data_IF_882123345472
#
_entry.id   IF_882123345472
#
_cell.length_a   1.000
_cell.length_b   1.000
_cell.length_c   1.000
_cell.angle_alpha   90.00
_cell.angle_beta   90.00
_cell.angle_gamma   90.00
#
_symmetry.space_group_name_H-M   'P 1'
#
loop_
_entity.id
_entity.type
_entity.pdbx_description
1 polymer ?
#
# COMPACT_ATOMS: atom_id res chain seq x y z
N UNK A 1 -12.56 -21.17 -0.89
CA UNK A 1 -13.28 -20.46 0.35
C UNK A 1 -12.31 -18.97 -0.59
N UNK A 2 -13.67 -17.86 -0.81
CA UNK A 2 -13.23 -16.62 -1.34
C UNK A 2 -12.78 -15.97 0.12
N UNK A 3 -11.88 -14.84 -0.13
CA UNK A 3 -11.37 -14.37 1.21
C UNK A 3 -12.37 -12.98 1.23
N UNK A 4 -11.81 -12.60 2.47
CA UNK A 4 -12.91 -11.50 2.88
C UNK A 4 -12.59 -10.28 1.43
N UNK A 5 -13.32 -9.43 1.38
CA UNK A 5 -13.56 -8.49 1.09
C UNK A 5 -13.67 -6.65 1.51
N UNK A 6 -11.81 -5.61 1.44
CA UNK A 6 -12.16 -4.84 1.53
C UNK A 6 -12.08 -3.65 0.29
N UNK A 7 -12.66 -2.85 1.06
CA UNK A 7 -12.42 -1.56 0.05
C UNK A 7 -10.89 -0.82 -0.50
N UNK A 8 -10.58 -0.36 -1.01
CA UNK A 8 -9.52 0.58 -1.30
C UNK A 8 -9.05 1.19 -0.03
N UNK A 9 -10.15 2.33 0.43
CA UNK A 9 -9.74 2.82 0.94
C UNK A 9 -9.30 2.21 2.49
N UNK A 10 -10.32 1.58 2.93
CA UNK A 10 -9.74 0.26 3.61
C UNK A 10 -8.38 -0.55 4.19
N UNK A 11 -8.09 -0.50 2.57
CA UNK A 11 -6.90 -1.33 2.30
C UNK A 11 -5.15 -0.23 2.67
N UNK A 12 -5.35 0.83 2.36
CA UNK A 12 -4.95 1.73 2.25
C UNK A 12 -4.84 2.12 3.60
N UNK A 13 -5.85 2.47 4.23
CA UNK A 13 -6.14 2.73 5.75
C UNK A 13 -4.85 1.85 6.54
N UNK A 14 -5.63 0.27 6.23
CA UNK A 14 -4.57 -1.18 6.44
C UNK A 14 -2.82 -0.85 6.70
N UNK A 15 -2.18 -0.37 5.08
CA UNK A 15 -1.22 -0.26 4.87
C UNK A 15 -0.68 0.57 5.47
N UNK A 16 -1.33 2.08 6.11
CA UNK A 16 -0.31 3.00 6.33
C UNK A 16 -0.31 3.12 7.62
N UNK A 17 -1.25 2.73 8.47
CA UNK A 17 -0.93 2.27 10.05
C UNK A 17 0.36 0.93 10.54
N UNK A 18 0.34 -0.01 9.21
CA UNK A 18 1.42 -0.90 9.18
C UNK A 18 2.98 -0.09 8.84
N UNK A 19 2.79 1.18 8.00
CA UNK A 19 4.09 1.61 7.66
C UNK A 19 4.32 2.67 9.13
N UNK A 20 3.76 3.35 9.59
CA UNK A 20 3.89 3.86 10.29
C UNK A 20 4.88 3.22 11.73
N UNK A 21 4.61 1.87 11.85
CA UNK A 21 5.06 0.70 12.66
C UNK A 21 6.55 0.94 12.44
N UNK A 22 6.32 -0.13 11.19
CA UNK A 22 7.51 -0.33 10.48
C UNK A 22 8.33 0.41 9.69
N UNK A 23 8.22 1.85 9.37
CA UNK A 23 9.18 2.15 8.81
C UNK A 23 8.57 3.86 8.44
N UNK A 24 9.96 4.73 8.30
CA UNK A 24 9.51 5.97 8.60
C UNK A 24 9.21 6.41 7.33
N UNK A 25 8.33 6.79 7.34
CA UNK A 25 7.64 6.90 5.72
C UNK A 25 7.65 8.61 5.29
N UNK A 26 8.38 9.35 4.45
CA UNK A 26 8.14 10.93 4.63
C UNK A 26 6.52 11.38 4.09
N UNK A 27 6.52 12.34 4.53
CA UNK A 27 5.18 12.85 4.23
C UNK A 27 5.21 13.45 3.10
N UNK A 28 3.52 13.27 2.64
CA UNK A 28 3.77 13.39 1.28
C UNK A 28 3.46 12.16 0.26
N UNK A 29 3.94 10.83 1.11
CA UNK A 29 3.40 9.59 -0.28
C UNK A 29 2.26 9.50 0.14
N UNK A 30 1.42 9.45 -1.09
CA UNK A 30 -0.07 9.00 -1.34
C UNK A 30 0.26 7.50 -1.81
N UNK A 31 -0.45 6.54 -1.04
CA UNK A 31 -1.11 5.33 -1.46
C UNK A 31 -1.76 4.59 -2.10
N UNK A 32 -2.11 4.46 -3.36
CA UNK A 32 -3.28 3.95 -4.14
C UNK A 32 -3.52 2.08 -4.70
N UNK A 33 -4.30 1.86 -4.73
CA UNK A 33 -5.12 0.48 -5.21
C UNK A 33 -4.42 0.22 -6.84
N UNK A 34 -3.57 -0.39 -7.08
CA UNK A 34 -4.54 -1.20 -8.84
C UNK A 34 -4.82 -2.27 -8.76
N UNK A 35 -5.85 -2.70 -9.19
CA UNK A 35 -5.92 -4.13 -9.43
C UNK A 35 -5.84 -4.40 -11.00
N UNK A 36 -5.60 -5.61 -10.90
CA UNK A 36 -4.63 -6.34 -11.83
C UNK A 36 -5.48 -7.70 -12.27
N UNK A 37 -6.31 -7.81 -12.65
CA UNK A 37 -7.01 -9.42 -13.16
C UNK A 37 -7.75 -9.79 -11.53
N UNK A 38 -7.23 -10.83 -11.39
CA UNK A 38 -8.10 -11.35 -9.69
C UNK A 38 -6.40 -11.14 -8.79
N UNK A 39 -5.94 -10.11 -9.01
CA UNK A 39 -4.84 -9.44 -7.65
C UNK A 39 -4.62 -8.52 -7.86
N UNK A 40 -4.54 -7.67 -6.83
CA UNK A 40 -3.90 -6.26 -6.77
C UNK A 40 -2.41 -6.01 -6.00
N UNK A 41 -2.63 -4.78 -6.10
CA UNK A 41 -1.35 -4.61 -5.42
C UNK A 41 -1.20 -2.47 -5.19
N UNK A 42 -0.53 -2.44 -3.78
CA UNK A 42 -0.37 -0.85 -3.30
C UNK A 42 0.69 -0.13 -4.43
N UNK A 43 0.10 0.76 -5.34
CA UNK A 43 0.89 2.10 -5.59
C UNK A 43 1.26 3.02 -4.50
N UNK A 44 2.34 3.14 -4.74
CA UNK A 44 3.38 4.62 -4.12
C UNK A 44 3.68 5.67 -5.31
N UNK A 45 2.56 6.44 -4.65
CA UNK A 45 3.28 7.72 -5.71
C UNK A 45 3.60 9.09 -4.84
N UNK A 46 4.44 10.28 -5.53
CA UNK A 46 4.79 11.67 -4.74
C UNK A 46 5.96 12.10 -5.25
N UNK A 47 5.21 13.75 -5.20
CA UNK A 47 6.11 14.74 -5.84
C UNK A 47 7.95 14.68 -5.93
N UNK A 48 8.27 15.09 -6.31
CA UNK A 48 10.31 14.87 -6.73
C UNK A 48 10.90 14.85 -5.65
N UNK A 49 10.43 16.07 -4.63
CA UNK A 49 11.09 16.45 -3.22
C UNK A 49 10.68 15.19 -2.12
N UNK A 50 9.73 14.50 -2.50
CA UNK A 50 9.42 13.63 -1.11
C UNK A 50 10.27 12.16 -1.77
N UNK A 51 10.11 12.40 -3.00
CA UNK A 51 10.86 10.76 -3.62
C UNK A 51 12.32 10.40 -3.15
N UNK A 52 12.81 12.10 -3.21
CA UNK A 52 14.20 12.37 -3.21
C UNK A 52 14.84 11.90 -1.25
N UNK A 53 13.94 12.30 -0.66
CA UNK A 53 14.13 11.77 0.67
C UNK A 53 14.64 10.23 0.82
N UNK A 54 15.75 10.44 2.03
CA UNK A 54 16.17 9.32 2.09
C UNK A 54 15.46 7.87 2.57
N UNK A 55 14.28 8.39 3.07
CA UNK A 55 13.12 7.05 3.83
C UNK A 55 12.39 6.38 2.66
N UNK A 56 12.06 7.41 1.56
CA UNK A 56 11.16 6.75 0.71
C UNK A 56 11.36 5.63 -0.15
N UNK A 57 12.71 4.82 -0.05
CA UNK A 57 12.84 3.92 -1.48
C UNK A 57 12.21 2.31 0.02
N UNK A 58 12.75 2.92 0.99
CA UNK A 58 12.82 1.55 2.10
C UNK A 58 11.08 2.16 2.39
N UNK A 59 10.21 2.92 2.33
CA UNK A 59 8.87 2.97 2.53
C UNK A 59 8.61 2.24 1.44
N UNK A 60 8.44 2.24 0.25
CA UNK A 60 7.99 2.08 -1.09
C UNK A 60 7.94 0.35 -0.54
N UNK A 61 9.33 0.05 -0.37
CA UNK A 61 9.77 -1.53 -0.20
C UNK A 61 8.94 -2.50 0.99
N UNK A 62 8.44 -1.42 1.77
CA UNK A 62 7.70 -2.16 2.68
C UNK A 62 6.25 -2.18 2.46
N UNK A 63 5.67 -1.39 1.44
CA UNK A 63 4.51 -0.74 1.32
C UNK A 63 4.19 -2.06 0.44
N UNK A 64 4.92 -2.66 -0.62
CA UNK A 64 4.95 -3.84 -1.81
C UNK A 64 4.83 -4.75 -0.83
N UNK A 65 5.99 -5.00 0.30
CA UNK A 65 5.97 -6.35 1.24
C UNK A 65 4.58 -6.60 1.79
N UNK A 66 3.74 -5.09 2.27
CA UNK A 66 2.60 -4.94 2.44
C UNK A 66 1.05 -5.62 2.03
N UNK A 67 1.66 -4.85 1.02
CA UNK A 67 0.30 -5.60 -0.65
C UNK A 67 0.87 -6.78 -0.28
N UNK A 68 1.64 -7.23 -0.92
CA UNK A 68 1.68 -8.78 -1.13
C UNK A 68 0.90 -9.28 0.08
N UNK A 69 1.26 -9.38 1.51
CA UNK A 69 0.93 -9.61 2.66
C UNK A 69 -1.19 -9.74 2.80
N UNK A 70 -1.39 -8.20 2.71
CA UNK A 70 -2.46 -8.48 2.53
C UNK A 70 -3.34 -9.01 1.57
N UNK A 71 -2.61 -8.78 -0.19
CA UNK A 71 -3.41 -9.36 -1.02
C UNK A 71 -3.60 -11.34 -1.00
N UNK A 72 -2.98 -11.77 -0.14
CA UNK A 72 -3.09 -13.19 0.48
C UNK A 72 -4.17 -13.22 1.28
N UNK A 73 -4.26 -12.42 1.98
CA UNK A 73 -6.00 -12.32 3.15
C UNK A 73 -6.54 -11.62 2.37
N UNK A 74 -6.94 -10.51 1.39
CA UNK A 74 -8.15 -9.93 1.54
C UNK A 74 -8.12 -9.05 0.16
N UNK A 75 -9.71 -9.41 -0.48
CA UNK A 75 -9.78 -9.19 -2.13
C UNK A 75 -10.18 -8.01 -2.19
N UNK A 76 -10.05 -7.09 -3.21
CA UNK A 76 -10.20 -5.59 -2.92
C UNK A 76 -11.80 -6.00 -3.61
N UNK A 77 -12.41 -4.57 -3.38
CA UNK A 77 -14.29 -4.60 -3.42
C UNK A 77 -13.96 -3.55 -5.20
N UNK A 78 -14.42 -4.27 -5.88
CA UNK A 78 -14.74 -3.60 -7.01
C UNK A 78 -15.93 -2.03 -6.64
N UNK A 79 -15.85 -1.02 -7.20
CA UNK A 79 -16.52 0.26 -6.99
C UNK A 79 -17.01 0.52 -8.38
#
# INVERSE_FOLDING_TARGET
>A
MSKPVRTEAELIEMAQAELQVHADCPDGLVISVLRNGDSWEFRASADAATVAKPGYPDCVAMLVQIGDHLGKQYDVKAT
#
